data_IF_430089772706
#
_entry.id   IF_430089772706
#
_cell.length_a   1.000
_cell.length_b   1.000
_cell.length_c   1.000
_cell.angle_alpha   90.00
_cell.angle_beta   90.00
_cell.angle_gamma   90.00
#
_symmetry.space_group_name_H-M   'P 1'
#
loop_
_entity.id
_entity.type
_entity.pdbx_description
1 polymer ?
#
# COMPACT_ATOMS: atom_id res chain seq x y z
N UNK A 1 -12.66 17.27 6.93
CA UNK A 1 -11.87 17.41 5.94
C UNK A 1 -10.48 17.71 6.60
N UNK A 2 -9.98 18.69 7.54
CA UNK A 2 -8.80 18.74 8.06
C UNK A 2 -8.73 17.23 9.23
N UNK A 3 -9.77 17.06 9.72
CA UNK A 3 -9.91 15.15 10.59
C UNK A 3 -9.43 13.96 9.91
N UNK A 4 -10.37 14.18 8.41
CA UNK A 4 -9.98 13.23 7.64
C UNK A 4 -7.73 12.76 6.82
N UNK A 5 -7.88 14.22 7.15
CA UNK A 5 -6.54 14.05 6.51
C UNK A 5 -5.63 13.73 7.74
N UNK A 6 -5.68 14.54 9.14
CA UNK A 6 -5.05 14.32 10.43
C UNK A 6 -5.18 12.47 10.78
N UNK A 7 -6.27 11.85 10.19
CA UNK A 7 -6.40 10.61 10.45
C UNK A 7 -5.58 9.89 9.72
N UNK A 8 -5.68 10.41 8.36
CA UNK A 8 -4.96 9.47 7.28
C UNK A 8 -3.56 9.32 7.07
N UNK A 9 -2.84 10.73 8.20
CA UNK A 9 -1.42 10.52 8.68
C UNK A 9 -1.05 10.10 9.50
N UNK A 10 -1.87 9.86 10.58
CA UNK A 10 -1.84 9.18 11.69
C UNK A 10 -2.15 7.64 11.92
N UNK A 11 -2.99 7.01 11.08
CA UNK A 11 -3.35 5.20 10.88
C UNK A 11 -3.23 5.37 9.64
N UNK A 12 -3.07 5.60 8.67
CA UNK A 12 -3.14 5.06 7.25
C UNK A 12 -1.48 5.12 6.50
N UNK A 13 -1.31 6.46 6.67
CA UNK A 13 0.43 6.63 6.05
C UNK A 13 1.01 5.93 5.87
N UNK A 14 1.52 5.04 6.95
CA UNK A 14 2.88 4.21 7.48
C UNK A 14 2.31 3.04 6.98
N UNK A 15 0.97 2.69 6.11
CA UNK A 15 1.36 1.24 5.97
C UNK A 15 2.11 1.59 4.54
N UNK A 16 1.00 2.85 3.52
CA UNK A 16 1.80 2.98 2.25
C UNK A 16 3.70 2.76 2.52
N UNK A 17 4.37 3.11 3.38
CA UNK A 17 5.57 2.59 3.73
C UNK A 17 5.75 1.19 3.81
N UNK A 18 5.03 0.73 4.92
CA UNK A 18 5.55 -0.45 5.77
C UNK A 18 4.88 -1.81 4.46
N UNK A 19 3.46 -2.24 3.96
CA UNK A 19 3.25 -2.86 3.36
C UNK A 19 4.16 -3.16 2.14
N UNK A 20 4.42 -2.06 1.73
CA UNK A 20 5.16 -2.30 -0.03
C UNK A 20 6.57 -2.96 0.05
N UNK A 21 7.16 -2.38 1.74
CA UNK A 21 8.50 -2.92 1.94
C UNK A 21 8.23 -4.27 2.34
N UNK A 22 7.31 -4.41 2.94
CA UNK A 22 6.60 -5.95 3.63
C UNK A 22 6.78 -6.79 2.21
N UNK A 23 6.00 -6.37 1.45
CA UNK A 23 6.29 -7.68 -0.07
C UNK A 23 7.54 -7.47 -0.41
N UNK A 24 8.22 -6.50 -0.71
CA UNK A 24 9.49 -6.36 -1.64
C UNK A 24 10.45 -7.11 -0.68
N UNK A 25 10.41 -7.07 0.40
CA UNK A 25 11.46 -8.51 1.18
C UNK A 25 10.98 -9.68 1.02
N UNK A 26 10.02 -10.04 0.59
CA UNK A 26 9.43 -11.45 0.20
C UNK A 26 9.51 -12.09 -1.12
N UNK A 27 9.48 -10.95 -1.98
CA UNK A 27 9.70 -10.62 -3.63
C UNK A 27 10.58 -9.68 -4.03
N UNK A 28 12.36 -9.72 -3.85
CA UNK A 28 13.13 -8.46 -3.95
C UNK A 28 13.35 -8.55 -5.26
N UNK A 29 12.87 -9.82 -5.87
CA UNK A 29 13.05 -9.47 -7.68
C UNK A 29 11.82 -8.34 -8.30
N UNK A 30 11.13 -8.00 -7.59
CA UNK A 30 10.11 -7.23 -7.98
C UNK A 30 10.35 -5.74 -7.95
N UNK A 31 11.30 -5.70 -7.10
CA UNK A 31 12.08 -4.08 -6.90
C UNK A 31 12.23 -3.10 -7.83
N UNK A 32 13.00 -4.05 -9.21
CA UNK A 32 13.13 -3.14 -10.19
C UNK A 32 11.85 -2.60 -10.66
N UNK A 33 10.67 -3.48 -11.55
CA UNK A 33 9.81 -3.00 -11.45
C UNK A 33 8.64 -2.38 -11.14
N UNK A 34 8.73 -2.51 -9.67
CA UNK A 34 8.53 -1.64 -8.73
C UNK A 34 8.61 -0.20 -8.88
N UNK A 35 10.04 0.06 -8.95
CA UNK A 35 10.75 1.39 -8.96
C UNK A 35 10.78 2.31 -10.88
N UNK A 36 9.31 1.24 -11.35
CA UNK A 36 9.48 1.95 -12.74
C UNK A 36 10.41 1.36 -13.99
N UNK A 37 11.48 0.52 -13.10
CA UNK A 37 12.38 -0.47 -13.96
C UNK A 37 12.14 -1.26 -14.78
N UNK A 38 13.13 -1.99 -15.57
CA UNK A 38 12.95 -3.44 -16.13
C UNK A 38 13.03 -4.96 -15.26
N UNK A 39 12.74 -5.82 -14.99
CA UNK A 39 13.09 -6.86 -14.51
C UNK A 39 14.20 -7.30 -13.85
N UNK A 40 14.80 -7.09 -12.81
CA UNK A 40 16.18 -7.67 -12.53
C UNK A 40 16.54 -8.61 -12.72
N UNK A 41 17.90 -8.22 -13.31
CA UNK A 41 18.71 -9.67 -13.36
C UNK A 41 19.05 -10.11 -12.34
N UNK A 42 19.53 -11.66 -12.25
CA UNK A 42 20.35 -12.25 -10.85
C UNK A 42 21.40 -11.52 -9.83
N UNK A 43 22.14 -10.24 -10.15
CA UNK A 43 22.93 -9.83 -9.48
C UNK A 43 22.15 -8.67 -9.21
N UNK A 44 21.40 -8.40 -9.97
CA UNK A 44 20.58 -7.11 -9.34
C UNK A 44 19.16 -7.52 -8.23
N UNK A 45 19.43 -9.35 -8.13
CA UNK A 45 18.20 -9.27 -7.35
C UNK A 45 18.68 -9.93 -6.14
N UNK A 46 20.16 -10.54 -6.05
CA UNK A 46 21.05 -10.75 -4.87
C UNK A 46 21.36 -9.13 -4.01
N UNK A 47 21.30 -7.69 -4.77
CA UNK A 47 21.52 -6.62 -4.24
C UNK A 47 19.81 -6.52 -3.48
N UNK A 48 18.88 -6.60 -4.26
CA UNK A 48 17.72 -6.30 -3.79
C UNK A 48 17.21 -7.05 -3.11
N UNK A 49 17.91 -8.57 -2.27
CA UNK A 49 17.43 -8.94 -1.01
C UNK A 49 18.05 -8.18 0.18
N UNK A 50 19.51 -8.18 0.15
CA UNK A 50 20.37 -7.14 0.57
C UNK A 50 19.65 -5.68 1.26
N UNK A 51 19.19 -4.53 0.18
CA UNK A 51 18.62 -3.95 0.25
C UNK A 51 17.42 -3.40 0.81
N UNK A 52 16.43 -4.41 0.58
CA UNK A 52 14.93 -4.81 1.23
C UNK A 52 14.93 -5.35 2.88
N UNK A 53 16.44 -5.82 3.09
CA UNK A 53 16.45 -6.33 4.37
C UNK A 53 17.10 -5.49 5.07
N UNK A 54 17.81 -4.47 4.52
CA UNK A 54 18.80 -3.31 5.12
C UNK A 54 17.16 -1.59 5.08
N UNK A 55 16.26 -1.60 4.12
CA UNK A 55 15.34 -1.14 4.28
C UNK A 55 14.29 -1.46 5.39
N UNK A 56 14.38 -2.39 5.74
CA UNK A 56 13.45 -2.93 6.78
C UNK A 56 13.79 -2.68 8.14
N UNK A 57 15.29 -2.83 8.44
CA UNK A 57 15.87 -2.34 9.73
C UNK A 57 15.64 -0.77 9.84
N UNK A 58 16.10 0.13 8.94
CA UNK A 58 15.93 1.10 8.60
C UNK A 58 14.70 2.21 9.09
N UNK A 59 14.17 1.35 8.41
CA UNK A 59 12.02 1.52 8.45
C UNK A 59 11.47 1.22 10.08
N UNK A 60 12.28 0.41 10.95
CA UNK A 60 11.84 -0.37 12.22
C UNK A 60 10.48 -1.30 11.86
N UNK A 61 11.19 -2.11 10.50
CA UNK A 61 9.77 -3.00 9.93
C UNK A 61 10.35 -4.25 10.74
N UNK A 62 8.55 -4.98 11.46
CA UNK A 62 9.23 -6.33 11.75
C UNK A 62 8.06 -6.77 10.90
N UNK A 63 8.13 -7.97 11.50
CA UNK A 63 7.26 -9.77 10.67
C UNK A 63 5.77 -9.68 11.67
N UNK A 64 6.23 -9.19 12.87
CA UNK A 64 4.99 -8.90 13.76
C UNK A 64 4.17 -7.67 13.71
N UNK A 65 4.49 -6.62 13.38
CA UNK A 65 4.25 -5.18 12.71
C UNK A 65 3.01 -5.41 11.83
N UNK A 66 4.16 -5.84 10.53
CA UNK A 66 3.59 -6.14 9.20
C UNK A 66 2.12 -7.37 9.64
N UNK A 67 2.28 -8.08 10.09
CA UNK A 67 1.33 -8.83 10.37
C UNK A 67 0.14 -8.11 11.05
N UNK A 68 0.34 -7.43 12.01
CA UNK A 68 -1.10 -6.85 12.38
C UNK A 68 -1.63 -5.57 12.12
N UNK A 69 -0.18 -5.15 10.98
CA UNK A 69 -0.68 -4.00 9.93
C UNK A 69 -1.72 -4.32 8.90
N UNK A 70 -1.12 -5.84 8.25
CA UNK A 70 -1.98 -6.56 7.46
C UNK A 70 -3.74 -7.17 7.89
N UNK A 71 -4.10 -7.54 9.11
CA UNK A 71 -4.84 -7.74 9.92
C UNK A 71 -5.51 -6.79 10.42
N UNK A 72 -5.22 -5.58 10.47
CA UNK A 72 -6.05 -4.63 10.73
C UNK A 72 -6.08 -3.25 9.76
N UNK A 73 -6.15 -3.92 8.45
CA UNK A 73 -6.18 -3.01 7.26
C UNK A 73 -7.46 -3.57 6.63
N UNK A 74 -8.74 -4.50 6.85
CA UNK A 74 -9.87 -4.03 6.33
C UNK A 74 -10.73 -2.85 6.75
N UNK A 75 -10.51 -2.92 8.61
CA UNK A 75 -11.29 -1.87 9.48
C UNK A 75 -10.61 -0.47 8.89
N UNK A 76 -9.46 0.09 8.62
CA UNK A 76 -8.87 1.34 7.66
C UNK A 76 -9.91 1.45 6.60
N UNK A 77 -9.92 0.68 5.33
CA UNK A 77 -10.43 0.29 4.27
C UNK A 77 -12.08 0.85 4.77
N UNK A 78 -12.68 -0.06 5.22
CA UNK A 78 -13.75 0.21 6.08
C UNK A 78 -14.31 1.96 6.70
N UNK A 79 -13.36 2.43 7.24
CA UNK A 79 -13.12 3.89 7.55
C UNK A 79 -13.40 4.90 6.34
N UNK A 80 -12.13 4.36 5.51
CA UNK A 80 -11.71 5.40 3.99
C UNK A 80 -13.27 5.61 3.16
N UNK A 81 -13.86 4.16 3.30
CA UNK A 81 -15.10 4.22 2.78
C UNK A 81 -16.68 4.75 3.11
N UNK A 82 -16.11 4.61 4.65
CA UNK A 82 -17.54 5.61 5.27
C UNK A 82 -17.24 7.23 4.92
N UNK A 83 -15.66 7.38 5.11
CA UNK A 83 -15.61 9.18 4.23
C UNK A 83 -15.72 9.27 3.07
N UNK A 84 -15.69 8.48 2.46
CA UNK A 84 -16.72 8.45 1.04
C UNK A 84 -18.15 8.49 0.84
N UNK A 85 -18.51 7.83 1.52
CA UNK A 85 -19.96 7.67 1.72
C UNK A 85 -20.79 8.97 2.75
N UNK A 86 -20.11 9.37 3.41
CA UNK A 86 -20.19 11.26 3.87
C UNK A 86 -19.53 12.18 3.02
N UNK A 87 -19.21 12.05 1.60
CA UNK A 87 -19.02 13.19 0.91
C UNK A 87 -17.50 13.97 1.27
N UNK A 88 -16.93 13.35 2.30
CA UNK A 88 -15.46 14.03 3.23
C UNK A 88 -14.81 13.64 2.02
N UNK A 89 -14.30 12.40 1.37
CA UNK A 89 -13.69 12.19 -0.44
C UNK A 89 -14.61 12.11 -1.38
N UNK A 90 -13.61 12.05 -2.19
CA UNK A 90 -14.33 12.09 -3.48
C UNK A 90 -15.34 13.11 -4.38
N UNK A 91 -15.03 14.16 -3.54
CA UNK A 91 -15.65 15.16 -4.58
C UNK A 91 -15.65 15.76 -5.86
N UNK A 92 -16.01 16.77 -6.33
CA UNK A 92 -15.76 17.33 -7.53
C UNK A 92 -14.00 17.60 -7.85
N UNK A 93 -13.52 18.10 -6.95
CA UNK A 93 -12.21 18.75 -6.62
C UNK A 93 -11.30 18.08 -6.00
N UNK A 94 -10.51 17.54 -5.94
CA UNK A 94 -10.01 17.16 -4.63
C UNK A 94 -9.19 17.74 -3.11
N UNK A 95 -9.56 17.88 -2.27
CA UNK A 95 -8.93 17.99 -0.84
C UNK A 95 -7.32 17.31 -0.72
N UNK A 96 -7.02 18.05 0.58
CA UNK A 96 -5.39 17.65 0.87
C UNK A 96 -6.02 16.36 1.31
N UNK A 97 -7.00 15.94 2.10
CA UNK A 97 -7.22 14.22 2.35
C UNK A 97 -7.50 13.60 1.41
N UNK A 98 -8.14 13.91 -0.18
CA UNK A 98 -7.85 13.09 -1.12
C UNK A 98 -6.81 12.52 -1.58
N UNK A 99 -6.04 13.73 -1.84
CA UNK A 99 -4.46 13.41 -1.91
C UNK A 99 -3.29 12.90 -0.75
N UNK A 100 -4.13 12.93 -0.04
CA UNK A 100 -2.82 12.03 1.29
C UNK A 100 -3.26 10.76 1.47
N UNK A 101 -4.92 10.74 1.56
CA UNK A 101 -5.18 9.05 1.74
C UNK A 101 -5.15 8.40 0.10
N UNK A 102 -5.37 9.18 -0.70
CA UNK A 102 -5.38 8.45 -2.27
C UNK A 102 -4.44 8.29 -2.87
N UNK A 103 -3.02 8.79 -2.36
CA UNK A 103 -1.24 8.34 -2.36
C UNK A 103 -1.16 7.44 -1.64
N UNK A 104 -1.80 6.84 -0.74
CA UNK A 104 -1.45 5.51 0.10
C UNK A 104 -1.84 4.55 -0.45
N UNK A 105 -3.04 4.88 -1.10
CA UNK A 105 -4.30 3.50 -1.52
C UNK A 105 -3.37 3.46 -2.80
N UNK A 106 -2.91 4.77 -3.89
CA UNK A 106 -2.46 4.22 -4.65
C UNK A 106 -0.95 3.25 -4.90
N UNK A 107 0.05 3.58 -3.88
CA UNK A 107 0.92 2.34 -3.11
C UNK A 107 0.60 1.29 -3.33
N UNK A 108 -0.58 0.92 -2.15
CA UNK A 108 -1.15 -0.16 -2.00
C UNK A 108 -1.81 -1.16 -3.17
N UNK A 109 -1.83 -0.68 -3.96
CA UNK A 109 -2.92 -0.83 -5.37
C UNK A 109 -1.58 -1.90 -6.02
N UNK A 110 -0.64 -1.33 -5.74
CA UNK A 110 0.44 -1.75 -6.42
C UNK A 110 1.33 -3.00 -5.92
N UNK A 111 0.68 -3.47 -4.60
CA UNK A 111 0.77 -4.74 -4.41
C UNK A 111 -0.15 -5.30 -4.68
N UNK A 112 -0.02 -6.38 -5.15
CA UNK A 112 -1.12 -7.25 -5.76
C UNK A 112 -2.20 -8.43 -4.58
N UNK A 113 -1.24 -8.52 -3.79
CA UNK A 113 -1.63 -9.10 -2.39
C UNK A 113 -3.22 -8.62 -1.94
N UNK A 114 -3.34 -7.57 -2.19
CA UNK A 114 -3.91 -6.18 -1.20
C UNK A 114 -5.07 -6.73 -2.06
N UNK A 115 -5.03 -6.84 -3.61
CA UNK A 115 -6.67 -6.19 -4.52
C UNK A 115 -7.75 -7.10 -3.90
N UNK A 116 -7.29 -7.80 -3.31
CA UNK A 116 -8.78 -8.83 -2.60
C UNK A 116 -9.46 -8.14 -1.64
N UNK A 117 -8.66 -7.40 -1.20
CA UNK A 117 -9.19 -5.76 0.31
C UNK A 117 -9.47 -4.86 -0.24
N UNK A 118 -9.22 -4.71 -1.47
CA UNK A 118 -9.16 -3.52 -2.36
C UNK A 118 -10.30 -3.06 -3.58
N UNK A 119 -10.12 -3.87 -4.32
CA UNK A 119 -10.83 -4.41 -5.41
C UNK A 119 -12.25 -4.24 -5.22
N UNK A 120 -13.20 -3.16 -6.35
CA UNK A 120 -14.67 -2.53 -6.15
C UNK A 120 -14.33 -2.15 -4.71
N UNK A 121 -13.78 -1.24 -4.15
CA UNK A 121 -14.30 -0.61 -3.15
C UNK A 121 -14.15 0.43 -3.34
N UNK A 122 -15.04 1.89 -2.67
CA UNK A 122 -14.94 3.37 -2.88
C UNK A 122 -13.35 4.10 -2.45
N UNK A 123 -13.07 3.04 -1.20
CA UNK A 123 -11.18 3.37 -1.25
C UNK A 123 -10.18 3.49 -2.63
N UNK A 124 -10.74 2.43 -3.45
CA UNK A 124 -9.84 2.15 -4.61
C UNK A 124 -9.95 3.73 -5.39
N UNK A 125 -11.38 3.52 -5.69
CA UNK A 125 -11.93 5.34 -6.79
C UNK A 125 -11.29 6.11 -6.49
N UNK A 126 -10.67 6.54 -4.97
CA UNK A 126 -10.62 7.28 -4.22
C UNK A 126 -9.16 7.45 -4.53
N UNK A 127 -7.99 6.60 -4.60
CA UNK A 127 -6.59 6.37 -5.40
C UNK A 127 -7.01 6.71 -6.97
N UNK A 128 -7.76 5.80 -7.88
CA UNK A 128 -7.82 6.12 -8.73
C UNK A 128 -8.19 7.07 -9.59
N UNK A 129 -9.45 7.92 -9.35
CA UNK A 129 -9.04 9.33 -9.66
C UNK A 129 -8.41 10.22 -9.77
N UNK A 130 -7.68 10.18 -8.70
CA UNK A 130 -6.29 11.32 -8.76
C UNK A 130 -5.32 10.86 -8.88
N UNK A 131 -5.06 9.17 -9.22
CA UNK A 131 -3.42 8.76 -9.05
C UNK A 131 -3.44 8.42 -10.66
N UNK A 132 -2.62 8.51 -11.02
CA UNK A 132 -2.07 7.26 -12.38
C UNK A 132 -1.78 5.80 -12.14
N UNK A 133 -1.91 4.95 -12.96
CA UNK A 133 -1.84 3.36 -12.69
C UNK A 133 -0.30 3.52 -12.60
N UNK A 134 -0.07 2.71 -11.10
CA UNK A 134 1.52 2.69 -11.02
C UNK A 134 2.34 1.50 -11.99
N UNK A 135 3.58 2.12 -13.13
CA UNK A 135 3.94 1.00 -14.12
C UNK A 135 4.34 0.13 -13.33
N UNK A 136 4.96 0.00 -12.11
CA UNK A 136 5.55 -1.38 -11.40
C UNK A 136 4.44 -1.82 -10.29
N UNK A 137 4.66 -3.05 -10.57
CA UNK A 137 3.82 -4.18 -9.25
C UNK A 137 4.55 -4.94 -8.28
N UNK A 138 4.12 -5.17 -7.32
CA UNK A 138 4.80 -6.32 -6.26
C UNK A 138 3.74 -7.64 -7.39
N UNK A 139 3.96 -9.18 -7.85
CA UNK A 139 3.05 -9.73 -8.11
C UNK A 139 2.60 -10.34 -6.32
N UNK A 140 1.04 -10.80 -6.98
CA UNK A 140 0.94 -11.86 -6.03
C UNK A 140 1.60 -13.34 -5.33
N UNK A 141 1.34 -12.87 -3.89
CA UNK A 141 2.14 -14.36 -3.56
C UNK A 141 3.40 -14.00 -2.61
N UNK A 142 3.35 -12.82 -2.81
CA UNK A 142 4.33 -11.75 -1.69
C UNK A 142 4.10 -12.04 -0.32
N UNK A 143 3.01 -11.79 0.29
CA UNK A 143 3.04 -12.09 2.03
C UNK A 143 2.74 -13.37 1.98
N UNK A 144 3.61 -13.75 3.50
CA UNK A 144 2.75 -15.00 3.66
C UNK A 144 1.68 -15.70 3.83
N UNK A 145 1.38 -17.07 3.64
CA UNK A 145 0.38 -17.77 3.58
C UNK A 145 -0.49 -17.14 4.89
N UNK A 146 -1.92 -16.95 4.83
CA UNK A 146 -2.94 -16.64 6.11
C UNK A 146 -2.61 -15.49 6.23
N UNK A 147 -1.69 -14.10 6.14
CA UNK A 147 -1.58 -12.86 6.57
C UNK A 147 -2.32 -12.41 6.18
N UNK A 148 -2.72 -12.38 4.79
CA UNK A 148 -3.46 -11.20 4.11
C UNK A 148 -5.23 -11.53 4.88
N UNK A 149 -6.11 -11.15 5.12
CA UNK A 149 -7.27 -11.06 5.65
C UNK A 149 -7.89 -11.25 4.15
N UNK A 150 -9.17 -12.08 4.78
CA UNK A 150 -10.31 -12.08 3.44
C UNK A 150 -11.14 -11.19 3.35
N UNK A 151 -11.82 -10.52 2.20
CA UNK A 151 -13.08 -10.11 2.65
C UNK A 151 -14.43 -10.48 2.74
#
# INVERSE_FOLDING_TARGET
MAEAARWGDDELQDLGRRLPWGALHFRPEALGTFAGGPPLDPAGTDHAIRFARASWRYHGITAQRLAADLAGLPARLDHVDALVAGGVLGGERPNAADLQIGSTLSVLLAVEDLHGLLTGRPAEQVARRWFADRPGRVPAGAFPAGWVPVR
#
